data_IF_512742244052
#
_entry.id   IF_512742244052
#
_cell.length_a   1.000
_cell.length_b   1.000
_cell.length_c   1.000
_cell.angle_alpha   90.00
_cell.angle_beta   90.00
_cell.angle_gamma   90.00
#
_symmetry.space_group_name_H-M   'P 1'
#
loop_
_entity.id
_entity.type
_entity.pdbx_description
1 polymer ?
#
# COMPACT_ATOMS: atom_id res chain seq x y z
N UNK A 1 35.39 26.38 29.40
CA UNK A 1 34.88 25.22 28.39
C UNK A 1 36.06 25.68 27.18
N UNK A 2 36.45 24.34 26.43
CA UNK A 2 37.29 24.57 25.51
C UNK A 2 36.47 24.27 24.23
N UNK A 3 37.48 24.40 23.30
CA UNK A 3 36.62 24.23 22.05
C UNK A 3 36.40 22.96 21.50
N UNK A 4 37.00 22.02 22.25
CA UNK A 4 36.37 20.71 21.69
C UNK A 4 35.46 20.22 22.56
N UNK A 5 35.17 21.01 23.78
CA UNK A 5 33.70 20.34 24.37
C UNK A 5 32.64 21.15 23.93
N UNK A 6 32.78 22.18 22.83
CA UNK A 6 31.68 23.09 21.96
C UNK A 6 31.67 22.11 20.80
N UNK A 7 32.69 21.46 20.36
CA UNK A 7 32.54 20.76 19.09
C UNK A 7 31.72 19.45 19.55
N UNK A 8 32.34 18.19 20.36
CA UNK A 8 31.39 17.00 21.04
C UNK A 8 30.03 17.43 20.95
N UNK A 9 29.67 18.91 21.89
CA UNK A 9 28.15 19.33 22.01
C UNK A 9 27.53 18.85 20.66
N UNK A 10 28.28 19.97 19.23
CA UNK A 10 27.88 19.88 18.42
C UNK A 10 27.40 18.80 17.41
N UNK A 11 28.52 17.84 17.57
CA UNK A 11 28.57 16.46 16.84
C UNK A 11 27.48 15.64 17.50
N UNK A 12 27.23 15.85 18.68
CA UNK A 12 26.20 15.10 19.55
C UNK A 12 24.83 15.45 18.57
N UNK A 13 24.72 16.83 18.59
CA UNK A 13 23.60 17.24 18.23
C UNK A 13 23.10 16.69 16.66
N UNK A 14 24.03 17.20 16.23
CA UNK A 14 23.53 16.91 14.46
C UNK A 14 23.82 15.39 14.71
N UNK A 15 24.07 14.52 15.35
CA UNK A 15 24.06 12.72 14.96
C UNK A 15 22.11 12.92 15.85
N UNK A 16 21.91 13.42 16.54
CA UNK A 16 20.41 13.40 17.01
C UNK A 16 19.74 13.94 16.01
N UNK A 17 20.14 15.04 15.71
CA UNK A 17 18.80 15.40 14.68
C UNK A 17 19.34 14.40 12.80
N UNK A 18 20.03 14.43 12.82
CA UNK A 18 20.11 12.87 11.85
C UNK A 18 18.94 12.04 12.33
N UNK A 19 19.30 11.46 13.37
CA UNK A 19 18.96 9.84 13.86
C UNK A 19 17.07 10.23 14.04
N UNK A 20 16.66 11.91 14.23
CA UNK A 20 14.81 11.74 14.18
C UNK A 20 15.22 12.17 12.96
N UNK A 21 15.70 12.44 11.85
CA UNK A 21 15.28 13.05 10.61
C UNK A 21 14.95 11.09 9.54
N UNK A 22 16.04 10.76 10.47
CA UNK A 22 16.11 9.31 9.53
C UNK A 22 15.08 8.63 10.16
N UNK A 23 14.51 8.51 11.25
CA UNK A 23 13.15 7.96 11.78
C UNK A 23 11.97 8.53 11.50
N UNK A 24 11.88 9.72 11.41
CA UNK A 24 10.36 10.38 10.21
C UNK A 24 10.05 9.53 9.04
N UNK A 25 11.86 9.98 8.09
CA UNK A 25 11.67 9.30 7.03
C UNK A 25 10.93 8.07 7.07
N UNK A 26 11.37 7.44 7.60
CA UNK A 26 11.60 5.42 7.73
C UNK A 26 10.01 5.84 8.12
N UNK A 27 9.68 6.16 8.97
CA UNK A 27 8.06 6.08 9.69
C UNK A 27 7.22 6.87 7.96
N UNK A 28 7.65 8.04 7.32
CA UNK A 28 6.65 8.25 6.22
C UNK A 28 7.13 7.32 5.43
N UNK A 29 7.90 6.82 4.87
CA UNK A 29 8.20 5.72 3.76
C UNK A 29 7.67 4.03 4.17
N UNK A 30 7.59 4.08 5.58
CA UNK A 30 6.29 2.71 5.72
C UNK A 30 4.99 2.84 5.88
N UNK A 31 4.57 3.94 5.93
CA UNK A 31 3.22 4.42 5.62
C UNK A 31 2.66 4.89 4.47
N UNK A 32 3.65 5.43 3.33
CA UNK A 32 3.69 5.03 2.13
C UNK A 32 3.44 3.75 1.46
N UNK A 33 4.36 2.84 1.77
CA UNK A 33 3.90 1.27 1.59
C UNK A 33 2.56 1.02 1.74
N UNK A 34 2.62 0.83 3.22
CA UNK A 34 1.18 0.30 3.51
C UNK A 34 0.34 1.14 2.62
N UNK A 35 0.14 2.31 2.57
CA UNK A 35 -1.00 3.16 1.24
C UNK A 35 -1.11 2.45 -0.03
N UNK A 36 0.27 2.31 -0.67
CA UNK A 36 0.55 1.31 -1.84
C UNK A 36 -0.25 0.05 -1.63
N UNK A 37 0.30 -0.61 -0.83
CA UNK A 37 -0.14 -2.03 -0.90
C UNK A 37 -1.88 -2.46 -0.12
N UNK A 38 -2.12 -1.27 0.46
CA UNK A 38 -3.81 -1.56 0.42
C UNK A 38 -4.62 -0.76 -0.69
N UNK A 39 -4.09 0.25 -1.67
CA UNK A 39 -4.47 0.05 -2.81
C UNK A 39 -3.88 -0.83 -4.03
N UNK A 40 -3.23 -1.50 -3.81
CA UNK A 40 -3.18 -2.84 -4.52
C UNK A 40 -4.42 -3.74 -4.34
N UNK A 41 -4.32 -3.72 -3.06
CA UNK A 41 -5.43 -4.98 -2.49
C UNK A 41 -6.58 -4.75 -2.94
N UNK A 42 -7.25 -3.21 -2.70
CA UNK A 42 -8.40 -3.13 -3.30
C UNK A 42 -8.80 -3.07 -4.97
N UNK A 43 -7.83 -2.95 -5.31
CA UNK A 43 -8.00 -2.97 -6.91
C UNK A 43 -8.02 -4.24 -7.10
N UNK A 44 -7.31 -5.10 -6.54
CA UNK A 44 -7.07 -6.54 -6.90
C UNK A 44 -8.90 -7.23 -6.53
N UNK A 45 -9.59 -7.14 -4.74
CA UNK A 45 -10.76 -7.26 -4.62
C UNK A 45 -11.61 -6.32 -6.04
N UNK A 46 -11.64 -5.29 -6.18
CA UNK A 46 -12.48 -5.24 -6.95
C UNK A 46 -12.48 -5.26 -8.66
N UNK A 47 -11.48 -6.15 -8.78
CA UNK A 47 -11.10 -6.72 -10.10
C UNK A 47 -11.72 -8.45 -10.37
N UNK A 48 -11.67 -8.97 -9.54
CA UNK A 48 -12.04 -10.33 -8.34
C UNK A 48 -13.80 -9.95 -8.43
N UNK A 49 -14.09 -8.93 -8.26
CA UNK A 49 -15.36 -9.27 -7.64
C UNK A 49 -16.05 -8.46 -8.95
N UNK A 50 -15.56 -8.06 -10.02
CA UNK A 50 -15.83 -7.63 -11.51
C UNK A 50 -15.87 -9.58 -12.16
N UNK A 51 -14.92 -9.87 -12.34
CA UNK A 51 -14.33 -11.00 -12.99
C UNK A 51 -15.92 -12.24 -12.63
N UNK A 52 -16.00 -12.30 -11.05
CA UNK A 52 -16.55 -13.27 -10.58
C UNK A 52 -18.67 -12.86 -10.83
N UNK A 53 -18.67 -11.85 -11.03
CA UNK A 53 -19.94 -10.88 -11.70
C UNK A 53 -20.15 -11.35 -12.97
N UNK A 54 -18.60 -11.08 -13.73
CA UNK A 54 -19.32 -11.19 -14.85
C UNK A 54 -19.37 -12.96 -15.47
N UNK A 55 -18.51 -13.92 -14.44
CA UNK A 55 -18.50 -15.09 -14.45
C UNK A 55 -19.79 -15.98 -14.58
N UNK A 56 -20.85 -14.85 -13.50
CA UNK A 56 -22.15 -15.43 -12.98
C UNK A 56 -23.08 -14.85 -13.71
N UNK A 57 -23.14 -13.57 -14.99
CA UNK A 57 -23.67 -13.09 -15.55
C UNK A 57 -23.54 -14.19 -16.92
N UNK A 58 -22.58 -14.62 -17.73
CA UNK A 58 -22.16 -15.39 -18.41
C UNK A 58 -22.86 -16.50 -18.51
N UNK A 59 -22.75 -17.05 -16.52
CA UNK A 59 -23.22 -18.80 -16.78
C UNK A 59 -24.58 -18.95 -16.86
N UNK A 60 -25.69 -17.69 -15.90
CA UNK A 60 -26.53 -17.21 -16.26
C UNK A 60 -26.96 -17.41 -17.40
N UNK A 61 -26.82 -16.93 -18.93
CA UNK A 61 -26.49 -16.04 -19.61
C UNK A 61 -27.05 -17.77 -21.03
N UNK A 62 -25.96 -18.45 -20.46
CA UNK A 62 -25.78 -19.59 -20.79
C UNK A 62 -27.05 -20.55 -20.51
N UNK A 63 -27.09 -20.97 -19.26
CA UNK A 63 -28.51 -21.41 -19.05
C UNK A 63 -29.60 -20.90 -19.48
N UNK A 64 -29.76 -19.19 -19.55
CA UNK A 64 -31.47 -19.26 -20.84
C UNK A 64 -31.42 -19.64 -21.86
N UNK A 65 -29.69 -19.65 -22.66
CA UNK A 65 -29.47 -19.82 -23.95
C UNK A 65 -29.80 -21.84 -24.20
N UNK A 66 -29.42 -22.48 -23.34
CA UNK A 66 -29.55 -23.39 -23.50
C UNK A 66 -31.23 -24.11 -22.59
N UNK A 67 -31.93 -23.80 -22.38
CA UNK A 67 -33.53 -23.42 -22.25
C UNK A 67 -34.07 -23.15 -23.24
N UNK A 68 -33.79 -22.07 -23.98
CA UNK A 68 -34.21 -21.57 -25.08
C UNK A 68 -34.34 -22.48 -26.18
N UNK A 69 -33.10 -23.22 -26.49
CA UNK A 69 -32.84 -24.38 -27.26
C UNK A 69 -33.71 -25.67 -27.19
N UNK A 70 -33.91 -25.74 -25.82
CA UNK A 70 -34.79 -27.39 -25.44
C UNK A 70 -35.89 -27.00 -26.00
N UNK A 71 -37.20 -25.72 -25.79
CA UNK A 71 -38.21 -25.50 -25.75
C UNK A 71 -38.36 -25.03 -27.72
#
# INVERSE_FOLDING_TARGET
VTDESTKTLAAAQTRKERAEKQAEDAMKARAEAASQAQHVQDRTAKLRALRLAKEQADAIAATKAAKKAKA
#
